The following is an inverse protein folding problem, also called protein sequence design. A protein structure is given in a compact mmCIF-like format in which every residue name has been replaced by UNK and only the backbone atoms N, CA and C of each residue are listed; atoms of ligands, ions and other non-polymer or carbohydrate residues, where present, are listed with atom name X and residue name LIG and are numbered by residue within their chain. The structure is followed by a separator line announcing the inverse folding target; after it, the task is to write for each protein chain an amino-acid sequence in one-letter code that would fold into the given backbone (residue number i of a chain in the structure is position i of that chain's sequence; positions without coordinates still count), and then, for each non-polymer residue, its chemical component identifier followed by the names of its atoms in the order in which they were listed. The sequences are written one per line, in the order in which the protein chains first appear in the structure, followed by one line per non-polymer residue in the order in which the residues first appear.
data_IF_503769176815
#
_entry.id   IF_503769176815
#
_cell.length_a   1.000
_cell.length_b   1.000
_cell.length_c   1.000
_cell.angle_alpha   90.00
_cell.angle_beta   90.00
_cell.angle_gamma   90.00
#
_symmetry.space_group_name_H-M   'P 1'
#
loop_
_entity.id
_entity.type
_entity.pdbx_description
1 polymer ?
#
# COMPACT_ATOMS: atom_id res chain seq x y z
N UNK A 1 11.99 -40.06 -15.75
CA UNK A 1 12.59 -38.52 -15.23
C UNK A 1 11.67 -37.87 -15.86
N UNK A 2 10.05 -36.54 -15.54
CA UNK A 2 9.85 -36.05 -16.06
C UNK A 2 9.98 -34.56 -14.87
N UNK A 3 10.67 -33.65 -14.89
CA UNK A 3 10.48 -32.14 -15.17
C UNK A 3 9.89 -31.84 -14.39
N UNK A 4 10.72 -30.64 -14.05
CA UNK A 4 10.31 -29.29 -13.22
C UNK A 4 9.01 -28.88 -13.00
N UNK A 5 8.77 -29.31 -11.66
CA UNK A 5 8.01 -28.28 -10.74
C UNK A 5 7.20 -27.14 -11.60
N UNK A 6 5.93 -26.77 -11.75
CA UNK A 6 5.32 -25.95 -12.52
C UNK A 6 5.80 -24.46 -11.45
N UNK A 7 6.09 -23.59 -12.22
CA UNK A 7 6.43 -22.35 -10.64
C UNK A 7 4.92 -21.60 -10.69
N UNK A 8 4.47 -21.72 -9.62
CA UNK A 8 3.72 -21.41 -9.14
C UNK A 8 3.06 -19.83 -9.22
N UNK A 9 2.20 -19.52 -10.06
CA UNK A 9 1.73 -18.27 -10.21
C UNK A 9 1.59 -17.55 -8.98
N UNK A 10 2.48 -16.00 -8.43
CA UNK A 10 2.01 -15.22 -7.18
C UNK A 10 2.16 -16.06 -5.91
N UNK A 11 3.08 -16.41 -5.63
CA UNK A 11 3.55 -16.48 -4.60
C UNK A 11 3.58 -14.75 -4.01
N UNK A 12 2.64 -14.32 -2.58
CA UNK A 12 2.91 -13.34 -1.82
C UNK A 12 3.76 -13.73 -0.64
N UNK A 13 5.22 -12.30 -1.02
CA UNK A 13 6.12 -12.59 -0.21
C UNK A 13 6.26 -10.73 1.26
N UNK A 14 5.89 -10.86 2.37
CA UNK A 14 5.98 -9.60 2.75
C UNK A 14 7.30 -9.00 2.39
N UNK A 15 6.55 -7.32 1.80
CA UNK A 15 8.22 -6.89 1.97
C UNK A 15 8.72 -6.03 3.26
N UNK A 16 9.91 -6.30 2.77
CA UNK A 16 10.80 -6.31 4.08
C UNK A 16 11.48 -4.52 3.99
N UNK A 17 11.08 -4.04 5.31
CA UNK A 17 11.46 -2.13 5.73
C UNK A 17 12.65 -1.88 5.31
N UNK A 18 14.17 -2.95 5.51
CA UNK A 18 14.67 -2.31 4.76
C UNK A 18 15.22 -2.17 3.21
N UNK A 19 14.22 -3.06 2.22
CA UNK A 19 14.31 -3.14 0.87
C UNK A 19 13.13 -2.08 0.41
N UNK A 20 12.32 -1.15 1.04
CA UNK A 20 11.26 -0.27 0.51
C UNK A 20 11.74 1.23 1.30
N UNK A 21 12.88 1.31 1.73
CA UNK A 21 13.15 2.54 2.81
C UNK A 21 13.13 3.71 1.47
N UNK A 22 13.53 3.91 0.42
CA UNK A 22 12.79 5.11 -0.63
C UNK A 22 11.27 5.11 -0.47
N UNK A 23 10.53 4.26 -0.34
CA UNK A 23 9.34 4.37 -0.82
C UNK A 23 8.31 5.29 1.02
N UNK A 24 9.08 4.91 1.97
CA UNK A 24 8.86 5.17 3.29
C UNK A 24 8.24 6.41 3.32
N UNK A 25 7.16 6.64 4.22
CA UNK A 25 6.83 7.84 4.35
C UNK A 25 5.06 7.87 4.52
N UNK A 26 4.60 8.86 4.87
CA UNK A 26 3.29 9.83 4.43
C UNK A 26 3.35 10.45 3.12
N UNK A 27 1.96 9.77 2.64
CA UNK A 27 1.34 10.15 1.94
C UNK A 27 0.07 10.83 1.46
N UNK A 28 0.16 11.74 0.89
CA UNK A 28 -1.34 12.50 1.07
C UNK A 28 -2.27 12.34 -0.77
N UNK A 29 -3.18 12.29 -0.69
CA UNK A 29 -4.41 12.36 -1.55
C UNK A 29 -5.34 13.32 -1.34
N UNK A 30 -5.83 14.30 -1.91
CA UNK A 30 -6.64 15.78 -1.63
C UNK A 30 -7.96 14.88 -1.03
N UNK A 31 -8.48 13.88 -1.70
CA UNK A 31 -9.76 13.38 -1.26
C UNK A 31 -9.83 12.56 -0.06
N UNK A 32 -9.13 10.90 -0.59
CA UNK A 32 -8.70 10.00 0.06
C UNK A 32 -7.74 10.29 1.42
N UNK A 33 -7.38 11.22 1.65
CA UNK A 33 -6.65 11.78 2.60
C UNK A 33 -5.47 11.30 3.04
N UNK A 34 -4.74 11.16 3.91
CA UNK A 34 -2.88 10.57 4.44
C UNK A 34 -3.44 9.34 4.73
N UNK A 35 -1.83 8.73 3.96
CA UNK A 35 -1.53 7.27 4.38
C UNK A 35 -0.59 7.07 4.59
N UNK A 36 -0.41 6.30 5.39
CA UNK A 36 0.95 6.48 6.37
C UNK A 36 1.83 4.49 5.71
N UNK A 37 2.79 4.87 4.92
CA UNK A 37 3.83 3.58 4.41
C UNK A 37 4.85 3.45 4.94
N UNK A 38 5.00 2.89 6.39
CA UNK A 38 6.09 2.73 7.23
C UNK A 38 6.31 1.14 7.83
N UNK A 39 7.50 1.29 8.46
CA UNK A 39 7.88 -0.04 8.89
C UNK A 39 6.94 -0.30 10.31
N UNK A 40 6.42 -1.49 10.50
CA UNK A 40 6.71 -2.13 11.99
C UNK A 40 6.72 -3.40 11.96
N UNK A 41 7.14 -4.25 12.57
CA UNK A 41 8.06 -5.45 12.97
C UNK A 41 8.48 -5.66 11.61
N UNK A 42 9.50 -5.26 11.39
CA UNK A 42 10.31 -5.33 10.07
C UNK A 42 9.86 -5.65 9.03
N UNK A 43 8.63 -5.30 8.27
CA UNK A 43 7.64 -5.11 7.83
C UNK A 43 7.14 -4.27 6.71
N UNK A 44 6.98 -3.93 5.98
CA UNK A 44 5.94 -2.66 5.37
C UNK A 44 4.77 -2.50 5.54
N UNK A 45 3.86 -1.60 5.91
CA UNK A 45 2.48 -1.54 6.78
C UNK A 45 1.59 -0.54 5.94
N UNK A 46 0.78 -0.40 5.24
CA UNK A 46 -0.53 0.65 4.88
C UNK A 46 -1.16 0.83 5.86
N UNK A 47 -1.36 1.74 5.99
CA UNK A 47 -2.27 2.70 7.01
C UNK A 47 -3.08 4.12 6.53
N UNK A 48 -4.36 3.88 6.60
CA UNK A 48 -5.39 5.19 5.81
C UNK A 48 -5.58 5.73 7.09
N UNK A 49 -5.23 7.64 7.32
CA UNK A 49 -5.63 7.64 8.49
C UNK A 49 -7.05 8.14 9.18
N UNK A 50 -7.98 8.83 7.39
CA UNK A 50 -9.08 8.22 8.02
C UNK A 50 -10.06 7.28 7.59
N UNK A 51 -9.82 6.63 7.76
CA UNK A 51 -10.43 4.42 7.67
C UNK A 51 -9.50 3.84 7.91
N UNK A 52 -9.62 3.67 9.45
CA UNK A 52 -8.84 2.61 10.29
C UNK A 52 -8.66 1.04 9.67
N UNK A 53 -10.48 0.84 9.12
CA UNK A 53 -10.26 -0.49 8.36
C UNK A 53 -9.26 -0.67 7.25
N UNK A 54 -8.73 0.35 6.61
CA UNK A 54 -8.38 0.20 5.23
C UNK A 54 -6.61 0.29 5.80
N UNK A 55 -6.15 -0.87 6.74
CA UNK A 55 -4.71 -0.96 7.34
C UNK A 55 -4.30 -2.56 6.77
N UNK A 56 -3.20 -2.98 6.19
CA UNK A 56 -2.70 -3.96 6.13
C UNK A 56 -1.39 -4.31 5.99
N UNK A 57 -0.83 -4.77 5.81
CA UNK A 57 0.93 -5.41 5.50
C UNK A 57 1.18 -5.30 3.92
N UNK A 58 2.37 -4.81 3.51
CA UNK A 58 2.43 -4.39 1.98
C UNK A 58 2.91 -5.99 1.75
N UNK A 59 2.21 -6.41 0.60
CA UNK A 59 2.85 -7.74 -0.43
C UNK A 59 3.45 -7.40 -1.55
N UNK A 60 5.20 -8.34 -1.51
CA UNK A 60 5.19 -8.18 -3.19
C UNK A 60 4.35 -9.67 -4.17
N UNK A 61 3.86 -8.92 -4.86
CA UNK A 61 3.89 -10.12 -5.96
C UNK A 61 4.20 -9.89 -7.25
N UNK A 62 5.13 -10.36 -8.09
CA UNK A 62 5.86 -10.54 -9.36
C UNK A 62 6.83 -9.01 -9.29
N UNK A 63 6.38 -8.04 -9.71
CA UNK A 63 7.14 -6.94 -9.84
C UNK A 63 6.66 -6.17 -8.97
N UNK A 64 5.12 -5.95 -8.70
CA UNK A 64 3.72 -4.93 -8.21
C UNK A 64 3.87 -5.07 -6.60
N UNK A 65 3.30 -4.17 -6.00
CA UNK A 65 2.68 -4.56 -4.59
C UNK A 65 1.57 -4.41 -3.94
N UNK A 66 0.87 -4.91 -3.29
CA UNK A 66 -0.20 -5.49 -2.75
C UNK A 66 -0.59 -5.08 -1.36
N UNK A 67 -1.54 -4.44 -1.27
CA UNK A 67 -2.07 -4.21 0.15
C UNK A 67 -2.91 -6.08 0.88
N UNK A 68 -2.41 -6.60 1.40
CA UNK A 68 -2.85 -7.75 2.64
C UNK A 68 -3.45 -7.27 3.80
N UNK A 69 -4.45 -6.82 3.45
CA UNK A 69 -5.79 -6.40 4.65
C UNK A 69 -5.95 -6.76 6.11
N UNK A 70 -5.86 -5.92 6.94
CA UNK A 70 -5.89 -7.24 8.53
C UNK A 70 -7.13 -7.48 8.35
N UNK A 71 -8.64 -7.26 8.43
CA UNK A 71 -9.71 -7.22 8.48
C UNK A 71 -10.13 -7.73 7.55
N UNK A 72 -10.79 -9.21 7.41
CA UNK A 72 -11.43 -9.79 6.76
C UNK A 72 -12.77 -9.42 6.43
N UNK A 73 -13.34 -7.80 6.32
CA UNK A 73 -14.48 -7.59 5.84
C UNK A 73 -13.95 -6.32 4.65
N UNK A 74 -13.08 -6.50 4.57
CA UNK A 74 -12.34 -5.78 3.11
C UNK A 74 -11.74 -6.37 1.57
N UNK A 75 -12.66 -6.97 1.29
CA UNK A 75 -12.42 -8.14 0.15
C UNK A 75 -11.55 -7.51 -1.19
N UNK A 76 -11.50 -5.99 -1.16
CA UNK A 76 -10.38 -5.99 -2.54
C UNK A 76 -9.13 -4.91 -1.84
N UNK A 77 -8.16 -6.22 -2.21
CA UNK A 77 -7.21 -5.70 -1.69
C UNK A 77 -6.40 -5.06 -2.53
N UNK A 78 -5.87 -3.27 -2.82
CA UNK A 78 -5.22 -2.77 -3.89
C UNK A 78 -4.16 -2.74 -4.29
N UNK A 79 -3.32 -2.44 -5.39
CA UNK A 79 -2.07 -3.05 -5.63
C UNK A 79 -1.75 -1.33 -5.21
N UNK A 80 -0.57 -0.98 -4.79
CA UNK A 80 0.22 0.09 -4.81
C UNK A 80 0.85 0.10 -6.12
N UNK A 81 0.61 1.02 -7.02
CA UNK A 81 1.53 1.44 -7.94
C UNK A 81 2.38 2.42 -7.46
N UNK A 82 3.62 2.79 -7.56
CA UNK A 82 4.65 3.36 -7.73
C UNK A 82 5.16 4.08 -8.62
N UNK A 83 5.01 5.49 -9.14
CA UNK A 83 5.33 6.48 -10.12
C UNK A 83 6.46 7.39 -9.85
N UNK A 84 7.27 7.70 -10.87
CA UNK A 84 8.36 8.92 -10.83
C UNK A 84 7.59 9.93 -11.46
N UNK A 85 7.29 11.07 -11.03
CA UNK A 85 6.44 12.42 -11.13
C UNK A 85 8.44 13.12 -12.04
N UNK A 86 7.73 13.60 -13.37
CA UNK A 86 8.56 14.55 -14.27
C UNK A 86 9.43 15.09 -13.21
N UNK A 87 9.17 15.68 -12.10
CA UNK A 87 9.38 16.92 -11.43
C UNK A 87 10.68 16.09 -10.11
N UNK A 88 10.74 15.01 -10.10
CA UNK A 88 11.01 13.81 -9.34
C UNK A 88 10.44 13.67 -8.01
N UNK A 89 9.30 14.38 -8.26
CA UNK A 89 8.51 13.70 -7.01
C UNK A 89 7.70 12.73 -7.11
N UNK A 90 7.88 11.78 -5.63
CA UNK A 90 7.70 10.80 -5.71
C UNK A 90 5.78 10.52 -5.42
N UNK A 91 5.56 9.82 -6.47
CA UNK A 91 3.54 9.83 -6.19
C UNK A 91 3.64 8.22 -5.77
N UNK A 92 1.95 7.49 -5.56
CA UNK A 92 1.88 6.45 -5.56
C UNK A 92 0.34 6.18 -5.99
N UNK A 93 -0.14 5.19 -6.49
CA UNK A 93 -1.35 4.83 -6.77
C UNK A 93 -2.31 3.86 -6.10
N UNK A 94 -3.25 4.17 -5.66
CA UNK A 94 -3.90 3.19 -4.88
C UNK A 94 -5.04 2.06 -6.63
N UNK A 95 -4.46 0.82 -6.70
CA UNK A 95 -5.43 0.52 -8.03
C UNK A 95 -6.09 -1.18 -7.72
N UNK A 96 -7.04 -0.99 -8.57
CA UNK A 96 -8.04 -2.32 -8.11
C UNK A 96 -6.87 -3.93 -8.40
N UNK A 97 -7.24 -4.54 -8.00
CA UNK A 97 -6.91 -5.69 -8.10
C UNK A 97 -7.57 -6.48 -9.28
N UNK A 98 -8.88 -6.34 -9.85
CA UNK A 98 -9.63 -6.53 -10.72
C UNK A 98 -10.09 -5.37 -11.49
N UNK A 99 -8.92 -4.89 -13.02
CA UNK A 99 -9.25 -4.07 -14.08
C UNK A 99 -10.78 -4.10 -14.54
N UNK A 100 -11.85 -5.08 -14.42
CA UNK A 100 -12.68 -5.46 -14.86
C UNK A 100 -14.08 -5.41 -14.07
N UNK A 101 -13.51 -4.68 -12.81
CA UNK A 101 -14.54 -4.71 -11.83
C UNK A 101 -15.03 -3.47 -12.09
N UNK A 102 -16.43 -3.89 -12.17
CA UNK A 102 -17.82 -2.88 -12.58
C UNK A 102 -18.24 -2.26 -11.84
N UNK A 103 -17.73 -1.38 -10.74
CA UNK A 103 -18.05 -0.26 -10.04
C UNK A 103 -18.68 0.87 -10.70
N UNK A 104 -20.11 0.80 -10.38
CA UNK A 104 -21.01 1.86 -10.55
C UNK A 104 -20.89 3.49 -10.19
N UNK A 105 -19.72 3.28 -10.04
CA UNK A 105 -18.96 4.42 -8.89
C UNK A 105 -17.93 4.93 -9.80
N UNK A 106 -17.85 6.18 -10.44
CA UNK A 106 -16.07 6.46 -10.62
C UNK A 106 -15.69 7.08 -9.38
N UNK A 107 -14.63 6.30 -8.73
CA UNK A 107 -13.53 6.54 -8.22
C UNK A 107 -12.52 7.48 -8.71
N UNK A 108 -12.44 8.19 -8.05
CA UNK A 108 -11.00 9.18 -8.09
C UNK A 108 -9.70 7.89 -8.00
N UNK A 109 -9.53 7.72 -9.19
CA UNK A 109 -7.92 7.14 -8.99
C UNK A 109 -7.23 8.03 -7.92
N UNK A 110 -6.88 7.48 -6.87
CA UNK A 110 -6.27 8.44 -5.43
C UNK A 110 -5.02 8.27 -5.79
N UNK A 111 -4.28 9.79 -6.34
CA UNK A 111 -2.78 9.78 -6.33
C UNK A 111 -2.19 10.49 -5.38
N UNK A 112 -1.55 9.92 -4.72
CA UNK A 112 -0.77 10.32 -3.56
C UNK A 112 0.30 11.13 -3.89
N UNK A 113 1.03 12.16 -3.35
CA UNK A 113 2.16 12.43 -3.22
C UNK A 113 2.86 11.98 -2.00
N UNK A 114 4.30 12.13 -1.58
CA UNK A 114 4.91 11.99 -0.19
C UNK A 114 5.02 13.86 0.14
N UNK A 115 4.94 13.52 0.95
CA UNK A 115 4.41 14.67 2.06
C UNK A 115 5.53 14.89 2.96
N UNK A 116 5.57 13.51 3.56
CA UNK A 116 6.82 13.18 4.88
C UNK A 116 7.35 12.09 5.14
N UNK A 117 8.27 11.97 6.22
CA UNK A 117 9.39 10.64 6.50
C UNK A 117 8.12 9.76 7.84
N UNK A 118 8.17 9.00 7.81
CA UNK A 118 7.49 8.22 8.77
C UNK A 118 7.30 8.64 9.79
N UNK A 119 6.88 9.07 10.40
CA UNK A 119 6.73 9.92 11.86
C UNK A 119 7.26 8.81 13.09
N UNK A 120 8.12 8.79 13.97
CA UNK A 120 8.24 8.26 15.22
C UNK A 120 7.35 7.17 15.51
N UNK A 121 6.55 6.64 15.12
CA UNK A 121 5.79 5.38 15.59
C UNK A 121 6.27 5.14 17.23
N UNK A 122 6.33 5.61 17.91
CA UNK A 122 5.86 5.30 19.65
C UNK A 122 4.94 4.28 19.57
N UNK A 123 4.41 3.33 19.53
CA UNK A 123 3.31 2.54 19.39
C UNK A 123 1.86 3.12 19.58
N UNK A 124 1.54 3.07 18.13
CA UNK A 124 0.41 2.62 17.69
C UNK A 124 -1.01 3.44 18.38
N UNK A 125 -0.44 4.51 18.71
CA UNK A 125 -2.20 5.48 18.70
C UNK A 125 -1.73 6.49 17.82
N UNK A 126 -1.77 7.21 16.84
CA UNK A 126 -2.15 8.15 16.52
C UNK A 126 -3.79 8.31 16.73
N UNK A 127 -4.35 8.54 17.63
CA UNK A 127 -5.69 9.57 17.50
C UNK A 127 -4.97 11.30 17.93
N UNK A 128 -5.67 12.12 16.69
CA UNK A 128 -5.65 13.51 16.69
C UNK A 128 -7.13 13.63 17.96
N UNK A 129 -6.51 14.41 18.74
CA UNK A 129 -7.14 14.88 19.95
C UNK A 129 -7.39 16.02 19.52
N UNK A 130 -8.94 16.61 19.51
CA UNK A 130 -9.44 17.60 19.18
C UNK A 130 -9.55 18.98 20.35
#
# INVERSE_FOLDING_TARGET
MWRTTPRCPSARVPVASAASRDRQGVWRDPWFGEVVLCPQQDVLRFQARKSPLLRGRVMQVGARWLVDWDGASVDAEPWLDSAAGADGTQRMKLAHVDPDADFSYDYADPEFVRVGSCPDLVGGTSVPTL
#
